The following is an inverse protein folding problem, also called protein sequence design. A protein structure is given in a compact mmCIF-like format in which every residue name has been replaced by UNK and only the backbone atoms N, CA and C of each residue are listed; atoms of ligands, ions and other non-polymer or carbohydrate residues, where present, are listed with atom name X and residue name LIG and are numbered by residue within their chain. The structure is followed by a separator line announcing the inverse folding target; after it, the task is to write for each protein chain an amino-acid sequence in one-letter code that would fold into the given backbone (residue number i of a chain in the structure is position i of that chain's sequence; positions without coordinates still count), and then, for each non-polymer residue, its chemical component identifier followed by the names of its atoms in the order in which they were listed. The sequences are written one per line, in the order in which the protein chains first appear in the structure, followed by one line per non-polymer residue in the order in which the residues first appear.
data_IF_598275422408
#
_entry.id   IF_598275422408
#
_cell.length_a   1.000
_cell.length_b   1.000
_cell.length_c   1.000
_cell.angle_alpha   90.00
_cell.angle_beta   90.00
_cell.angle_gamma   90.00
#
_symmetry.space_group_name_H-M   'P 1'
#
loop_
_entity.id
_entity.type
_entity.pdbx_description
1 polymer ?
#
# COMPACT_ATOMS: atom_id res chain seq x y z
N UNK A 1 22.75 -2.61 -11.16
CA UNK A 1 21.13 -3.79 -10.53
C UNK A 1 20.51 -2.35 -9.65
N UNK A 2 19.20 -2.26 -9.79
CA UNK A 2 18.52 -1.39 -8.78
C UNK A 2 18.20 -2.33 -7.46
N UNK A 3 18.19 -1.49 -6.35
CA UNK A 3 17.32 -2.47 -5.32
C UNK A 3 16.73 -1.74 -4.74
N UNK A 4 15.60 -2.25 -4.20
CA UNK A 4 14.33 -1.95 -3.91
C UNK A 4 14.01 -2.84 -2.24
N UNK A 5 13.86 -2.23 -1.33
CA UNK A 5 13.49 -3.05 -0.07
C UNK A 5 11.89 -2.73 0.44
N UNK A 6 11.27 -3.54 0.67
CA UNK A 6 10.13 -3.43 1.78
C UNK A 6 10.36 -3.67 3.05
N UNK A 7 10.10 -2.51 3.92
CA UNK A 7 10.48 -3.19 5.41
C UNK A 7 8.86 -3.55 5.61
N UNK A 8 8.62 -4.04 6.66
CA UNK A 8 7.36 -4.27 6.69
C UNK A 8 6.96 -4.81 8.40
N UNK A 9 5.65 -4.20 9.16
CA UNK A 9 5.08 -4.65 10.21
C UNK A 9 4.87 -6.14 10.36
N UNK A 10 4.14 -6.93 9.29
CA UNK A 10 3.87 -7.89 8.80
C UNK A 10 5.11 -9.05 9.15
N UNK A 11 4.27 -10.41 9.23
CA UNK A 11 5.52 -11.62 9.35
C UNK A 11 6.54 -11.45 8.47
N UNK A 12 7.66 -12.40 9.17
CA UNK A 12 9.06 -12.56 8.20
C UNK A 12 8.68 -13.63 7.71
N UNK A 13 7.69 -14.89 7.83
CA UNK A 13 7.28 -15.41 7.16
C UNK A 13 7.18 -15.47 5.67
N UNK A 14 6.82 -14.34 5.46
CA UNK A 14 6.27 -13.50 4.03
C UNK A 14 7.46 -12.79 3.15
N UNK A 15 8.43 -13.34 3.58
CA UNK A 15 9.53 -12.53 3.32
C UNK A 15 10.07 -13.26 1.80
N UNK A 16 10.41 -12.48 0.70
CA UNK A 16 10.62 -12.59 -0.50
C UNK A 16 12.08 -11.87 -1.03
N UNK A 17 12.73 -12.27 -1.91
CA UNK A 17 13.48 -11.97 -2.84
C UNK A 17 13.38 -12.02 -4.11
N UNK A 18 13.34 -11.36 -4.92
CA UNK A 18 13.13 -12.12 -5.95
C UNK A 18 14.09 -10.43 -7.23
N UNK A 19 14.66 -11.33 -8.27
CA UNK A 19 15.20 -10.19 -9.46
C UNK A 19 14.02 -10.28 -10.72
N UNK A 20 13.57 -9.45 -10.68
CA UNK A 20 12.97 -9.14 -12.30
C UNK A 20 13.55 -7.70 -13.21
N UNK A 21 13.23 -7.77 -13.90
CA UNK A 21 13.51 -6.85 -15.36
C UNK A 21 12.38 -5.57 -14.98
N UNK A 22 12.51 -4.71 -15.21
CA UNK A 22 11.94 -3.38 -15.22
C UNK A 22 11.63 -2.43 -16.02
N UNK A 23 11.11 -2.06 -17.13
CA UNK A 23 11.49 -0.89 -18.16
C UNK A 23 12.91 -1.46 -18.84
N UNK A 24 13.52 -2.31 -18.52
CA UNK A 24 14.61 -2.82 -19.45
C UNK A 24 15.70 -2.83 -17.95
N UNK A 25 15.63 -2.45 -17.12
CA UNK A 25 16.88 -2.79 -15.53
C UNK A 25 16.57 -3.76 -14.98
N UNK A 26 17.26 -4.21 -14.49
CA UNK A 26 17.29 -5.24 -13.47
C UNK A 26 17.27 -4.70 -12.33
N UNK A 27 16.52 -5.31 -11.50
CA UNK A 27 16.05 -4.63 -10.13
C UNK A 27 15.96 -5.64 -9.15
N UNK A 28 16.25 -5.45 -8.38
CA UNK A 28 16.21 -6.63 -7.14
C UNK A 28 15.04 -6.30 -5.96
N UNK A 29 14.12 -6.71 -5.87
CA UNK A 29 12.95 -6.83 -4.68
C UNK A 29 13.09 -7.68 -3.96
N UNK A 30 13.20 -6.97 -2.17
CA UNK A 30 13.18 -7.33 -0.63
C UNK A 30 12.06 -7.21 -0.31
N UNK A 31 11.72 -8.22 0.34
CA UNK A 31 10.91 -8.25 1.49
C UNK A 31 11.58 -8.12 2.67
N UNK A 32 11.12 -7.49 3.62
CA UNK A 32 11.74 -7.98 5.58
C UNK A 32 10.63 -7.77 5.95
N UNK A 33 10.01 -8.24 6.82
CA UNK A 33 8.93 -8.45 8.19
C UNK A 33 9.74 -8.23 9.32
N UNK A 34 9.07 -7.75 10.20
CA UNK A 34 9.58 -7.48 11.48
C UNK A 34 8.56 -7.47 12.48
N UNK A 35 7.43 -8.35 11.99
CA UNK A 35 6.32 -9.05 12.98
C UNK A 35 5.66 -8.41 14.03
N UNK A 36 5.39 -6.53 14.00
CA UNK A 36 5.00 -5.90 14.48
C UNK A 36 6.08 -4.98 15.37
N UNK A 37 7.41 -5.68 14.95
CA UNK A 37 8.89 -4.57 16.19
C UNK A 37 8.60 -3.44 15.11
N UNK A 38 8.28 -2.55 15.38
CA UNK A 38 8.47 -0.77 14.93
C UNK A 38 9.95 -0.32 15.46
N UNK A 39 10.71 -0.52 16.47
CA UNK A 39 12.07 -0.51 16.77
C UNK A 39 12.94 -1.00 15.44
N UNK A 40 12.96 -2.25 15.12
CA UNK A 40 13.12 -3.16 14.33
C UNK A 40 12.87 -2.35 13.06
N UNK A 41 12.14 -2.21 12.62
CA UNK A 41 11.37 -1.63 11.09
C UNK A 41 12.66 -0.19 11.11
N UNK A 42 12.27 0.26 11.93
CA UNK A 42 13.19 1.68 12.20
C UNK A 42 14.56 1.09 12.08
N UNK A 43 15.36 0.71 12.78
CA UNK A 43 16.79 0.29 12.45
C UNK A 43 17.32 -0.33 11.08
N UNK A 44 16.23 -1.28 10.56
CA UNK A 44 16.08 -1.55 8.76
C UNK A 44 16.51 -0.41 8.37
N UNK A 45 15.88 0.40 8.24
CA UNK A 45 15.30 2.04 7.73
C UNK A 45 16.71 2.31 7.69
N UNK A 46 17.33 3.04 8.77
CA UNK A 46 18.35 3.43 9.19
C UNK A 46 19.44 3.01 8.86
N UNK A 47 19.81 1.70 9.20
CA UNK A 47 21.10 1.15 8.64
C UNK A 47 21.35 0.85 6.97
N UNK A 48 20.16 0.43 6.48
CA UNK A 48 20.14 0.55 4.82
C UNK A 48 19.86 2.28 4.09
N UNK A 49 19.67 3.34 4.66
CA UNK A 49 19.91 4.42 4.01
C UNK A 49 20.83 4.43 3.17
N UNK A 50 20.25 5.00 1.85
CA UNK A 50 21.85 5.29 1.44
C UNK A 50 22.20 4.15 0.36
N UNK A 51 21.83 3.11 1.18
CA UNK A 51 22.65 1.66 0.43
C UNK A 51 21.54 0.91 -0.63
N UNK A 52 20.56 1.40 -0.80
CA UNK A 52 19.44 0.77 -1.94
C UNK A 52 18.68 2.35 -2.21
N UNK A 53 18.20 1.90 -3.35
CA UNK A 53 17.57 2.79 -4.60
C UNK A 53 15.80 3.26 -4.05
N UNK A 54 15.28 2.37 -3.25
CA UNK A 54 14.17 2.60 -2.85
C UNK A 54 13.72 1.59 -1.74
N UNK A 55 12.87 2.48 -0.96
CA UNK A 55 12.33 1.65 0.45
C UNK A 55 10.63 1.07 -0.11
N UNK A 56 10.16 0.24 0.31
CA UNK A 56 8.76 0.29 0.84
C UNK A 56 8.34 0.61 1.94
N UNK A 57 7.16 1.05 2.31
CA UNK A 57 6.51 0.75 3.55
C UNK A 57 5.26 0.06 3.72
N UNK A 58 5.52 -0.61 4.51
CA UNK A 58 4.79 -2.14 4.42
C UNK A 58 4.21 -2.14 5.75
N UNK A 59 2.86 -2.98 5.81
CA UNK A 59 2.01 -3.18 6.79
C UNK A 59 1.25 -1.79 7.48
N UNK A 60 1.60 -1.24 7.18
CA UNK A 60 1.16 0.16 7.46
C UNK A 60 1.35 1.35 6.18
N UNK A 61 0.35 2.24 5.97
CA UNK A 61 0.56 3.35 5.50
C UNK A 61 0.69 4.33 5.87
N UNK A 62 1.43 5.06 5.03
CA UNK A 62 2.01 6.64 5.51
C UNK A 62 1.20 8.01 6.02
N UNK A 63 0.22 7.88 5.56
CA UNK A 63 -1.58 8.25 5.52
C UNK A 63 -2.82 7.89 4.53
N UNK A 64 -3.67 8.13 5.97
CA UNK A 64 -4.91 8.09 5.40
C UNK A 64 -5.40 8.94 4.49
N UNK A 65 -5.79 8.77 2.92
CA UNK A 65 -6.39 9.60 2.60
C UNK A 65 -7.52 9.62 2.66
N UNK A 66 -8.06 10.80 2.56
CA UNK A 66 -9.51 11.32 2.67
C UNK A 66 -9.81 12.36 1.20
N UNK A 67 -10.69 13.09 0.99
CA UNK A 67 -11.02 14.03 -0.50
C UNK A 67 -10.35 15.22 0.05
N UNK A 68 -10.75 15.38 1.50
CA UNK A 68 -10.58 16.91 2.24
C UNK A 68 -9.07 17.05 2.72
N UNK A 69 -8.66 15.89 3.21
CA UNK A 69 -7.26 16.03 3.83
C UNK A 69 -6.72 14.50 4.07
N UNK A 70 -5.68 14.60 4.33
CA UNK A 70 -4.36 13.57 3.95
C UNK A 70 -3.94 13.44 5.80
N UNK A 71 -4.15 12.07 6.23
CA UNK A 71 -4.19 12.23 7.90
C UNK A 71 -3.03 11.81 8.00
N UNK A 72 -1.61 11.79 8.57
CA UNK A 72 -0.85 10.97 8.64
C UNK A 72 -0.48 9.93 9.61
N UNK A 73 -0.41 8.40 9.74
CA UNK A 73 -0.36 7.67 10.41
C UNK A 73 1.28 7.58 11.53
N UNK A 74 1.21 8.34 12.31
CA UNK A 74 2.52 8.45 13.26
C UNK A 74 3.66 7.37 13.38
N UNK A 75 2.82 6.27 13.31
CA UNK A 75 3.60 4.80 13.77
C UNK A 75 4.65 4.66 12.19
N UNK A 76 3.83 5.17 11.25
CA UNK A 76 4.71 4.53 10.12
C UNK A 76 5.52 5.88 10.08
N UNK A 77 5.52 7.00 10.18
CA UNK A 77 6.43 8.62 10.36
C UNK A 77 7.52 8.15 11.31
N UNK A 78 7.34 7.29 12.07
CA UNK A 78 8.21 7.01 13.40
C UNK A 78 9.63 6.28 12.77
N UNK A 79 8.64 5.14 11.74
CA UNK A 79 9.40 4.27 11.36
C UNK A 79 10.57 4.93 10.21
N UNK A 80 10.11 5.33 9.52
CA UNK A 80 11.27 6.26 8.48
C UNK A 80 11.64 7.73 8.87
N UNK A 81 11.70 7.92 10.11
CA UNK A 81 11.85 9.42 10.41
C UNK A 81 13.54 9.73 10.27
N UNK A 82 14.47 8.55 10.40
CA UNK A 82 15.69 8.89 10.46
C UNK A 82 16.58 8.80 8.74
N UNK A 83 15.39 8.02 7.92
CA UNK A 83 15.75 8.19 6.69
C UNK A 83 15.78 9.36 5.92
N UNK A 84 16.76 9.46 4.98
CA UNK A 84 17.68 10.81 4.62
C UNK A 84 17.85 11.08 3.11
N UNK A 85 18.17 9.59 2.48
CA UNK A 85 19.08 9.61 1.16
C UNK A 85 17.87 9.24 0.34
N UNK A 86 17.52 7.57 1.14
CA UNK A 86 16.44 6.75 -0.08
C UNK A 86 15.50 7.49 0.10
N UNK A 87 14.71 7.62 -1.32
CA UNK A 87 13.35 7.88 -1.94
C UNK A 87 12.19 6.31 -0.70
N UNK A 88 10.79 6.86 -0.14
CA UNK A 88 10.28 6.08 0.01
C UNK A 88 8.76 5.76 -0.03
N UNK A 89 7.84 4.78 -0.66
CA UNK A 89 6.57 5.01 -0.74
C UNK A 89 5.97 3.80 -0.08
N UNK A 90 4.56 4.08 0.24
CA UNK A 90 3.55 3.00 0.80
C UNK A 90 3.16 2.31 -0.27
N UNK A 91 2.84 2.71 -1.29
CA UNK A 91 1.93 2.17 -2.12
C UNK A 91 0.64 2.37 -2.11
N UNK A 92 0.33 3.44 -1.56
CA UNK A 92 -1.30 4.07 -1.63
C UNK A 92 -1.92 4.54 -2.45
N UNK A 93 -0.78 5.37 -3.63
CA UNK A 93 -1.56 6.04 -4.92
C UNK A 93 -1.43 4.50 -5.55
N UNK A 94 -0.71 3.41 -6.07
CA UNK A 94 -0.81 2.53 -6.94
C UNK A 94 -2.69 1.55 -5.91
N UNK A 95 -2.55 1.46 -5.47
CA UNK A 95 -4.10 0.55 -4.33
C UNK A 95 -4.99 1.57 -4.82
N UNK A 96 -5.13 3.07 -4.78
CA UNK A 96 -6.01 4.13 -5.24
C UNK A 96 -6.56 3.89 -6.84
N UNK A 97 -5.50 3.67 -7.83
CA UNK A 97 -5.59 3.82 -9.16
C UNK A 97 -6.33 2.36 -9.41
N UNK A 98 -5.59 1.27 -8.49
CA UNK A 98 -6.30 -0.37 -8.70
C UNK A 98 -7.63 -0.33 -8.30
N UNK A 99 -8.09 0.20 -7.36
CA UNK A 99 -9.21 0.31 -6.54
C UNK A 99 -10.43 0.84 -7.08
N UNK A 100 -9.86 2.02 -7.65
CA UNK A 100 -11.51 2.41 -8.74
C UNK A 100 -11.23 2.04 -10.06
N UNK A 101 -10.15 1.17 -10.68
CA UNK A 101 -10.70 -0.11 -11.65
C UNK A 101 -11.32 -1.18 -11.54
N UNK A 102 -11.03 -1.31 -10.30
CA UNK A 102 -11.65 -3.11 -9.91
C UNK A 102 -13.15 -3.26 -10.03
N UNK A 103 -13.46 -1.62 -9.70
CA UNK A 103 -14.86 -1.11 -9.75
C UNK A 103 -15.94 -1.51 -10.80
N UNK A 104 -15.11 -0.98 -12.26
CA UNK A 104 -15.69 -0.85 -13.29
C UNK A 104 -15.22 -1.86 -13.95
N UNK A 105 -14.09 -2.85 -13.78
CA UNK A 105 -13.82 -3.93 -14.23
C UNK A 105 -14.90 -5.28 -14.19
N UNK A 106 -15.30 -4.88 -12.80
CA UNK A 106 -16.60 -6.08 -12.33
C UNK A 106 -17.27 -5.73 -12.64
N UNK A 107 -18.21 -3.83 -13.33
CA UNK A 107 -18.98 -3.66 -13.92
C UNK A 107 -19.29 -4.33 -14.97
N UNK A 108 -18.17 -4.25 -15.97
CA UNK A 108 -18.21 -4.74 -17.13
C UNK A 108 -18.03 -6.04 -17.34
N UNK A 109 -17.91 -6.77 -16.17
CA UNK A 109 -17.92 -8.39 -16.51
C UNK A 109 -19.29 -9.32 -15.87
N UNK A 110 -19.76 -8.75 -14.87
CA UNK A 110 -20.43 -9.24 -14.09
C UNK A 110 -21.84 -8.18 -13.42
N UNK A 111 -21.85 -6.91 -13.91
CA UNK A 111 -22.69 -6.01 -13.24
C UNK A 111 -24.03 -6.01 -13.39
N UNK A 112 -24.80 -6.60 -14.50
CA UNK A 112 -25.98 -7.34 -14.86
C UNK A 112 -26.17 -8.58 -14.08
N UNK A 113 -25.52 -9.08 -13.22
CA UNK A 113 -26.03 -10.26 -12.12
C UNK A 113 -25.54 -9.86 -10.89
N UNK A 114 -25.27 -8.89 -10.94
CA UNK A 114 -25.06 -8.06 -9.24
C UNK A 114 -26.49 -7.45 -8.65
N UNK A 115 -27.54 -8.12 -7.77
CA UNK A 115 -28.64 -8.12 -7.94
C UNK A 115 -29.06 -8.12 -6.19
N UNK A 116 -29.64 -7.63 -5.09
CA UNK A 116 -29.21 -6.04 -5.20
C UNK A 116 -27.97 -5.49 -5.44
N UNK A 117 -28.02 -3.83 -6.04
CA UNK A 117 -26.67 -3.33 -6.00
C UNK A 117 -26.24 -2.91 -4.65
N UNK A 118 -25.99 -4.01 -3.83
CA UNK A 118 -25.52 -3.63 -2.39
C UNK A 118 -24.20 -3.89 -2.09
N UNK A 119 -23.56 -3.00 -1.53
CA UNK A 119 -21.67 -4.15 -0.78
C UNK A 119 -21.61 -3.27 0.21
N UNK A 120 -20.84 -4.09 1.12
CA UNK A 120 -20.82 -4.08 2.77
C UNK A 120 -18.65 -3.73 2.19
N UNK A 121 -18.44 -2.84 2.71
CA UNK A 121 -17.26 -2.23 2.74
C UNK A 121 -16.54 -2.34 4.41
N UNK A 122 -15.44 -3.40 4.56
CA UNK A 122 -15.27 -3.63 6.15
C UNK A 122 -14.55 -2.28 6.75
N UNK A 123 -13.82 -1.68 5.48
CA UNK A 123 -12.63 -1.02 6.04
C UNK A 123 -12.71 0.29 4.98
N UNK A 124 -14.00 1.22 5.26
CA UNK A 124 -13.95 2.11 3.79
C UNK A 124 -12.81 2.94 4.24
N UNK A 125 -12.27 3.75 4.79
CA UNK A 125 -11.68 4.80 5.70
C UNK A 125 -10.22 4.89 4.97
N UNK A 126 -9.68 3.56 5.16
CA UNK A 126 -8.11 3.45 4.31
C UNK A 126 -8.83 3.41 2.88
N UNK A 127 -9.88 2.47 2.77
CA UNK A 127 -9.82 2.40 0.67
C UNK A 127 -11.03 3.30 0.42
N UNK A 128 -10.90 4.58 0.75
CA UNK A 128 -12.02 5.26 0.63
C UNK A 128 -11.73 5.70 -1.26
N UNK A 129 -10.31 5.22 -1.83
CA UNK A 129 -10.84 5.18 -3.27
C UNK A 129 -11.55 3.78 -3.72
N UNK A 130 -11.80 3.04 -3.29
CA UNK A 130 -12.68 2.02 -3.35
C UNK A 130 -14.04 2.04 -2.57
N UNK A 131 -14.66 2.75 -1.87
CA UNK A 131 -15.70 3.12 -1.50
C UNK A 131 -16.40 3.88 -2.51
N UNK A 132 -14.81 5.09 -3.13
CA UNK A 132 -16.15 6.29 -3.64
C UNK A 132 -16.09 5.50 -5.06
N UNK A 133 -15.81 4.77 -5.70
CA UNK A 133 -15.82 3.81 -6.52
C UNK A 133 -17.03 3.41 -6.77
N UNK A 134 -17.60 2.38 -5.58
CA UNK A 134 -19.10 1.83 -5.28
C UNK A 134 -19.87 2.85 -5.59
N UNK A 135 -19.75 3.90 -4.88
CA UNK A 135 -20.67 4.95 -5.04
C UNK A 135 -20.76 5.50 -5.46
N UNK A 136 -20.02 5.75 -7.16
CA UNK A 136 -20.26 6.94 -7.95
C UNK A 136 -20.52 5.60 -8.92
N UNK A 137 -20.63 4.80 -9.06
CA UNK A 137 -20.68 3.13 -9.42
C UNK A 137 -22.90 3.14 -9.27
N UNK A 138 -23.24 3.96 -8.27
CA UNK A 138 -24.70 3.81 -8.00
C UNK A 138 -24.97 2.66 -7.10
N UNK A 139 -23.99 2.62 -6.13
CA UNK A 139 -24.42 0.63 -4.90
C UNK A 139 -24.81 1.08 -3.97
N UNK A 140 -25.77 1.06 -3.10
CA UNK A 140 -26.17 0.96 -1.70
C UNK A 140 -25.10 0.24 -0.89
N UNK A 141 -24.05 1.60 -0.15
CA UNK A 141 -23.13 0.79 0.51
C UNK A 141 -23.13 1.37 2.26
N UNK A 142 -22.72 -0.05 3.05
CA UNK A 142 -22.58 0.14 4.03
C UNK A 142 -21.11 0.32 4.48
N UNK A 143 -20.72 0.82 5.34
CA UNK A 143 -19.41 1.00 5.94
C UNK A 143 -19.34 0.73 7.30
N UNK A 144 -18.31 -0.51 7.54
CA UNK A 144 -17.81 -0.77 8.91
C UNK A 144 -16.66 0.13 9.57
#
# INVERSE_FOLDING_TARGET
MKRAVSISLGSPSRDKRVEITLLGQKVLLERRGTNGDEARARELYRTLDGTVDAFGVGGIDLYVHTPWKDYPLHTAHRMVQDVRTTPYVDGSTLRAVLETRVVRFMERRIGAAIRPRKVFLIEAISRWSMASAFLDAGYDCVFG
#
